data_IF_591930121572
#
_entry.id   IF_591930121572
#
_cell.length_a   1.000
_cell.length_b   1.000
_cell.length_c   1.000
_cell.angle_alpha   90.00
_cell.angle_beta   90.00
_cell.angle_gamma   90.00
#
_symmetry.space_group_name_H-M   'P 1'
#
loop_
_entity.id
_entity.type
_entity.pdbx_description
1 polymer ?
#
# COMPACT_ATOMS: atom_id res chain seq x y z
N UNK A 1 3.13 -7.02 -11.19
CA UNK A 1 2.26 -7.34 -9.68
C UNK A 1 2.95 -8.68 -9.19
N UNK A 2 3.49 -9.40 -10.32
CA UNK A 2 3.83 -10.97 -9.30
C UNK A 2 4.73 -10.70 -8.52
N UNK A 3 5.99 -9.95 -8.88
CA UNK A 3 6.84 -9.58 -8.11
C UNK A 3 6.61 -9.38 -6.75
N UNK A 4 5.45 -8.26 -6.03
CA UNK A 4 5.11 -7.79 -4.97
C UNK A 4 4.17 -8.65 -4.35
N UNK A 5 3.61 -9.89 -5.65
CA UNK A 5 2.37 -11.18 -4.83
C UNK A 5 3.59 -12.31 -4.20
N UNK A 6 4.83 -12.29 -4.84
CA UNK A 6 5.88 -13.03 -3.91
C UNK A 6 6.36 -12.42 -2.36
N UNK A 7 6.50 -11.49 -2.61
CA UNK A 7 6.71 -10.53 -1.05
C UNK A 7 5.53 -11.01 -0.22
N UNK A 8 4.72 -10.77 -0.28
CA UNK A 8 3.31 -11.18 0.26
C UNK A 8 3.32 -12.39 0.45
N UNK A 9 3.37 -13.18 -0.11
CA UNK A 9 3.09 -14.56 0.06
C UNK A 9 4.03 -15.21 1.29
N UNK A 10 5.33 -14.78 0.74
CA UNK A 10 6.74 -14.88 1.48
C UNK A 10 6.67 -14.06 3.08
N UNK A 11 6.09 -12.88 3.07
CA UNK A 11 5.51 -12.33 4.65
C UNK A 11 4.63 -12.96 5.13
N UNK A 12 3.67 -13.60 4.98
CA UNK A 12 2.60 -14.46 5.35
C UNK A 12 3.06 -15.55 5.93
N UNK A 13 4.42 -16.48 5.38
CA UNK A 13 4.89 -17.89 5.33
C UNK A 13 6.01 -17.35 6.70
N UNK A 14 6.69 -16.07 6.70
CA UNK A 14 7.62 -15.51 7.76
C UNK A 14 6.89 -15.51 8.79
N UNK A 15 5.90 -15.28 8.97
CA UNK A 15 5.06 -14.19 10.16
C UNK A 15 4.91 -15.66 10.78
N UNK A 16 4.28 -17.01 10.13
CA UNK A 16 3.63 -18.14 11.08
C UNK A 16 4.80 -18.81 11.21
N UNK A 17 6.13 -18.42 10.89
CA UNK A 17 7.21 -19.47 11.20
C UNK A 17 8.46 -18.57 12.41
N UNK A 18 7.97 -17.04 12.23
CA UNK A 18 8.66 -16.38 13.44
C UNK A 18 8.05 -15.95 14.70
N UNK A 19 6.48 -16.01 14.54
CA UNK A 19 5.82 -15.10 15.39
C UNK A 19 5.37 -16.48 15.84
N UNK A 20 4.33 -17.70 15.51
CA UNK A 20 4.13 -18.71 16.03
C UNK A 20 5.25 -20.01 16.34
N UNK A 21 6.06 -20.23 15.23
CA UNK A 21 6.66 -21.30 15.66
C UNK A 21 7.43 -21.12 16.58
N UNK A 22 8.75 -19.97 16.18
CA UNK A 22 9.75 -19.72 16.97
C UNK A 22 9.30 -19.15 17.96
N UNK A 23 8.03 -18.48 18.43
CA UNK A 23 7.57 -17.59 19.76
C UNK A 23 8.19 -16.24 19.78
N UNK A 24 8.99 -15.38 18.43
CA UNK A 24 9.45 -13.99 19.20
C UNK A 24 8.73 -13.03 18.99
N UNK A 25 6.92 -13.46 18.75
CA UNK A 25 6.10 -12.31 19.06
C UNK A 25 6.37 -11.14 17.96
N UNK A 26 6.50 -9.56 18.76
CA UNK A 26 6.54 -8.60 17.79
C UNK A 26 7.62 -8.40 17.32
N UNK A 27 8.97 -9.17 17.92
CA UNK A 27 10.22 -9.05 17.20
C UNK A 27 10.10 -9.96 16.03
N UNK A 28 9.74 -11.15 15.86
CA UNK A 28 9.67 -11.84 14.87
C UNK A 28 8.51 -11.35 13.91
N UNK A 29 7.72 -10.60 14.10
CA UNK A 29 7.06 -9.61 12.60
C UNK A 29 7.41 -8.68 12.50
N UNK A 30 8.12 -7.88 13.08
CA UNK A 30 9.30 -7.07 12.73
C UNK A 30 10.35 -7.34 11.39
N UNK A 31 10.72 -9.09 11.79
CA UNK A 31 11.97 -9.34 11.13
C UNK A 31 11.29 -10.12 9.80
N UNK A 32 9.99 -10.49 9.64
CA UNK A 32 9.30 -11.09 8.82
C UNK A 32 9.08 -10.37 7.93
N UNK A 33 8.35 -9.03 8.36
CA UNK A 33 8.08 -8.15 7.19
C UNK A 33 9.71 -7.41 6.49
N UNK A 34 10.51 -7.19 6.98
CA UNK A 34 12.07 -6.77 6.88
C UNK A 34 12.54 -8.10 5.90
N UNK A 35 12.17 -9.14 6.09
CA UNK A 35 12.91 -10.30 5.12
C UNK A 35 11.91 -10.50 4.13
N UNK A 36 10.40 -10.24 3.80
CA UNK A 36 9.72 -10.57 2.87
C UNK A 36 9.70 -8.91 1.74
N UNK A 37 9.93 -8.05 2.37
CA UNK A 37 10.70 -6.89 1.37
C UNK A 37 12.21 -7.13 0.92
N UNK A 38 12.55 -7.79 1.77
CA UNK A 38 14.17 -7.97 0.93
C UNK A 38 14.28 -8.75 -0.14
N UNK A 39 13.11 -10.36 0.33
CA UNK A 39 12.89 -10.79 -0.74
C UNK A 39 12.17 -10.33 -1.96
N UNK A 40 11.07 -9.15 -1.82
CA UNK A 40 10.28 -8.53 -3.37
C UNK A 40 12.07 -8.23 -4.07
N UNK A 41 12.52 -7.40 -2.92
CA UNK A 41 13.67 -6.12 -3.49
C UNK A 41 14.53 -7.42 -4.30
N UNK A 42 15.33 -8.62 -4.24
CA UNK A 42 16.18 -9.13 -4.72
C UNK A 42 15.42 -10.12 -6.14
N UNK A 43 13.76 -10.22 -5.88
CA UNK A 43 13.26 -10.88 -7.29
C UNK A 43 13.20 -9.81 -7.91
N UNK A 44 13.07 -8.81 -7.30
CA UNK A 44 12.51 -7.62 -8.75
C UNK A 44 13.78 -7.15 -9.14
N UNK A 45 14.85 -7.25 -8.56
CA UNK A 45 16.08 -6.67 -8.72
C UNK A 45 16.81 -7.75 -10.23
N UNK A 46 16.51 -9.04 -9.78
CA UNK A 46 16.78 -10.04 -10.65
C UNK A 46 16.17 -10.48 -11.67
N UNK A 47 15.03 -10.05 -11.56
CA UNK A 47 14.25 -10.12 -12.98
C UNK A 47 14.18 -8.74 -14.17
N UNK A 48 14.95 -7.40 -13.72
CA UNK A 48 15.44 -6.53 -13.96
C UNK A 48 17.01 -6.61 -14.98
N UNK A 49 17.59 -7.86 -14.29
CA UNK A 49 18.93 -7.94 -14.47
C UNK A 49 18.60 -8.88 -15.97
N UNK A 50 18.14 -10.36 -15.60
CA UNK A 50 17.74 -11.68 -16.13
C UNK A 50 16.67 -11.35 -17.05
N UNK A 51 15.59 -10.66 -16.86
CA UNK A 51 14.64 -10.89 -17.82
C UNK A 51 14.68 -9.86 -19.24
N UNK A 52 13.40 -10.53 -19.74
CA UNK A 52 12.98 -9.92 -20.96
C UNK A 52 12.10 -8.33 -20.58
N UNK A 53 12.74 -7.48 -19.88
CA UNK A 53 12.23 -6.29 -19.30
C UNK A 53 12.47 -5.54 -20.52
N UNK A 54 11.24 -4.83 -20.52
CA UNK A 54 11.83 -3.08 -21.85
C UNK A 54 12.86 -2.45 -21.12
N UNK A 55 13.15 -2.43 -19.81
CA UNK A 55 14.72 -1.72 -19.29
C UNK A 55 15.62 -2.61 -19.32
N UNK A 56 16.75 -2.52 -19.49
CA UNK A 56 17.63 -3.28 -19.30
C UNK A 56 18.64 -2.38 -18.46
N UNK A 57 18.89 -2.90 -17.44
CA UNK A 57 20.09 -2.35 -16.20
C UNK A 57 21.40 -2.73 -16.49
N UNK A 58 21.83 -1.42 -17.31
CA UNK A 58 23.36 -1.28 -18.18
C UNK A 58 24.34 -0.87 -17.00
N UNK A 59 25.53 -1.05 -16.50
CA UNK A 59 26.16 -0.85 -15.66
C UNK A 59 26.95 1.03 -16.44
N UNK A 60 26.66 1.30 -17.65
CA UNK A 60 27.12 2.57 -18.09
C UNK A 60 25.69 3.70 -18.29
N UNK A 61 24.57 3.04 -17.03
CA UNK A 61 23.13 3.78 -17.07
C UNK A 61 23.84 4.18 -15.41
N UNK A 62 24.80 3.75 -14.57
CA UNK A 62 24.57 4.38 -13.34
C UNK A 62 25.55 5.90 -13.39
N UNK A 63 25.68 6.91 -14.20
CA UNK A 63 25.93 7.99 -13.68
C UNK A 63 25.15 9.03 -13.37
N UNK A 64 25.74 9.20 -12.51
CA UNK A 64 24.80 10.36 -11.55
C UNK A 64 24.46 12.22 -12.28
N UNK A 65 23.11 11.85 -12.88
CA UNK A 65 22.99 13.34 -13.62
C UNK A 65 22.11 14.09 -12.46
N UNK A 66 22.99 15.30 -11.91
CA UNK A 66 22.42 16.35 -10.84
C UNK A 66 21.20 16.68 -11.53
N UNK A 67 20.86 16.98 -12.41
CA UNK A 67 19.65 17.79 -13.17
C UNK A 67 18.27 16.69 -13.20
N UNK A 68 18.60 15.54 -13.17
CA UNK A 68 17.65 14.28 -13.55
C UNK A 68 16.94 13.87 -12.39
N UNK A 69 18.57 13.94 -11.06
CA UNK A 69 18.33 14.28 -9.63
C UNK A 69 17.29 14.93 -8.84
N UNK A 70 17.45 16.58 -9.41
CA UNK A 70 16.64 17.65 -8.78
C UNK A 70 15.28 17.45 -9.35
N UNK A 71 15.02 16.57 -10.34
CA UNK A 71 13.53 16.78 -11.23
C UNK A 71 13.16 14.97 -9.92
N UNK A 72 13.74 14.48 -9.85
CA UNK A 72 12.97 12.98 -9.05
C UNK A 72 13.20 13.76 -7.68
N UNK A 73 14.15 14.67 -7.04
CA UNK A 73 13.71 14.80 -5.57
C UNK A 73 12.45 16.12 -5.74
N UNK A 74 12.38 16.71 -6.76
CA UNK A 74 10.97 17.67 -6.57
C UNK A 74 10.12 17.13 -6.40
N UNK A 75 9.89 15.72 -7.64
CA UNK A 75 8.23 14.95 -7.41
C UNK A 75 8.21 14.06 -6.25
N UNK A 76 9.26 13.66 -5.69
CA UNK A 76 9.42 12.85 -4.71
C UNK A 76 9.48 13.63 -3.04
N UNK A 77 9.62 14.60 -2.97
CA UNK A 77 9.34 15.42 -1.98
C UNK A 77 7.90 15.83 -1.34
N UNK A 78 7.34 15.74 -2.79
CA UNK A 78 5.74 16.19 -2.63
C UNK A 78 4.79 15.08 -2.23
N UNK A 79 5.33 13.93 -2.68
CA UNK A 79 4.77 12.36 -2.34
C UNK A 79 5.43 12.12 -0.38
N UNK A 80 6.94 12.26 -0.37
CA UNK A 80 7.04 12.48 0.84
C UNK A 80 6.36 13.47 1.96
N UNK A 81 6.08 15.04 1.46
CA UNK A 81 4.98 15.53 2.71
C UNK A 81 3.90 14.99 2.91
N UNK A 82 3.26 14.05 2.40
CA UNK A 82 1.37 13.81 1.68
C UNK A 82 1.87 12.73 2.96
N UNK A 83 2.89 11.79 3.04
CA UNK A 83 2.62 10.66 3.81
C UNK A 83 2.93 10.97 4.99
N UNK A 84 4.59 12.19 5.25
CA UNK A 84 4.98 12.72 6.62
C UNK A 84 3.45 13.05 7.20
N UNK A 85 2.32 14.19 6.50
CA UNK A 85 1.64 14.68 7.44
C UNK A 85 0.63 13.87 7.84
N UNK A 86 0.27 12.23 7.01
CA UNK A 86 -0.31 11.53 7.65
C UNK A 86 0.38 10.59 8.96
N UNK A 87 1.64 10.59 8.88
CA UNK A 87 2.23 10.10 9.82
C UNK A 87 1.80 10.84 11.22
N UNK A 88 2.40 12.15 10.98
CA UNK A 88 2.47 12.92 11.70
C UNK A 88 0.69 13.00 12.65
N UNK A 89 -0.17 13.11 11.90
CA UNK A 89 -2.15 12.99 12.30
C UNK A 89 -2.24 11.74 13.04
N UNK A 90 -1.90 10.58 12.49
CA UNK A 90 -2.03 9.38 13.05
C UNK A 90 -0.97 9.63 14.40
N UNK A 91 0.05 10.11 14.38
CA UNK A 91 0.52 10.51 15.92
C UNK A 91 -0.12 11.04 17.30
N UNK A 92 -0.52 12.38 16.57
CA UNK A 92 -1.39 13.65 17.48
C UNK A 92 -2.60 12.39 17.59
N UNK A 93 -2.98 12.04 16.75
CA UNK A 93 -4.33 11.01 17.22
C UNK A 93 -4.55 10.04 17.99
N UNK A 94 -3.10 9.37 17.54
CA UNK A 94 -3.13 8.15 18.98
C UNK A 94 -2.95 9.18 20.15
N UNK A 95 -2.17 10.00 20.18
CA UNK A 95 -2.14 11.22 21.31
C UNK A 95 -2.89 11.57 22.21
N UNK A 96 -3.66 12.14 21.12
CA UNK A 96 -4.52 12.76 21.59
C UNK A 96 -5.93 11.35 22.17
N UNK A 97 -5.99 10.10 21.39
CA UNK A 97 -7.10 9.47 22.34
C UNK A 97 -6.21 8.52 23.53
N UNK A 98 -5.21 8.67 23.63
CA UNK A 98 -4.57 8.67 25.01
C UNK A 98 -4.91 8.90 26.06
N UNK A 99 -4.39 10.47 25.54
CA UNK A 99 -4.98 11.91 26.86
C UNK A 99 -6.66 11.45 27.53
N UNK A 100 -7.29 11.55 26.58
CA UNK A 100 -8.80 12.02 26.23
C UNK A 100 -9.37 10.80 26.50
N UNK A 101 -9.46 10.00 25.84
CA UNK A 101 -10.07 8.65 25.37
C UNK A 101 -10.05 7.70 26.77
N UNK A 102 -11.26 7.09 26.97
CA UNK A 102 -11.39 6.06 27.89
C UNK A 102 -11.34 4.62 26.67
N UNK A 103 -10.96 3.31 27.80
CA UNK A 103 -11.12 2.06 26.88
C UNK A 103 -12.14 2.23 25.62
N UNK A 104 -13.31 2.24 26.27
CA UNK A 104 -14.51 2.18 25.35
C UNK A 104 -14.35 2.97 24.09
N UNK A 105 -13.57 4.13 24.21
CA UNK A 105 -13.38 5.14 23.12
C UNK A 105 -12.58 4.60 22.45
N UNK A 106 -11.43 4.47 22.65
CA UNK A 106 -10.55 3.94 21.95
C UNK A 106 -11.28 2.59 21.44
N UNK A 107 -11.73 1.49 21.45
CA UNK A 107 -12.08 0.59 21.22
C UNK A 107 -13.29 1.14 19.79
N UNK A 108 -13.74 2.02 20.53
CA UNK A 108 -14.79 2.49 18.96
C UNK A 108 -14.06 2.81 17.63
N UNK A 109 -13.09 4.19 18.18
CA UNK A 109 -11.93 4.26 17.11
C UNK A 109 -11.78 3.27 16.39
N UNK A 110 -10.93 2.28 17.20
CA UNK A 110 -10.15 1.63 16.44
C UNK A 110 -10.96 0.03 15.06
N UNK A 111 -12.03 0.39 16.07
CA UNK A 111 -13.25 -0.77 14.73
C UNK A 111 -13.75 0.52 13.65
N UNK A 112 -13.86 1.83 13.99
CA UNK A 112 -14.37 2.64 12.83
C UNK A 112 -12.95 2.71 12.17
N UNK A 113 -11.68 2.90 12.64
CA UNK A 113 -10.48 2.83 11.93
C UNK A 113 -9.62 1.64 10.58
N UNK A 114 -10.81 0.31 11.52
CA UNK A 114 -10.32 -0.19 10.51
C UNK A 114 -11.38 -0.51 9.07
N UNK A 115 -12.63 -0.16 9.00
CA UNK A 115 -13.44 0.04 8.05
C UNK A 115 -13.13 1.35 7.06
N UNK A 116 -12.79 2.50 7.89
CA UNK A 116 -12.44 3.63 7.01
C UNK A 116 -11.05 2.84 6.32
N UNK A 117 -9.47 2.30 6.73
CA UNK A 117 -9.05 2.13 6.12
C UNK A 117 -8.86 0.71 4.81
N UNK A 118 -10.05 0.23 4.76
CA UNK A 118 -10.22 -0.98 4.18
C UNK A 118 -11.08 -0.14 2.94
N UNK A 119 -11.92 1.02 3.05
CA UNK A 119 -12.50 1.93 2.29
C UNK A 119 -11.23 2.52 1.40
N UNK A 120 -10.54 2.81 2.02
CA UNK A 120 -9.56 4.01 1.89
C UNK A 120 -8.73 3.05 0.46
N UNK A 121 -8.01 2.10 1.37
CA UNK A 121 -6.82 1.20 0.32
C UNK A 121 -8.21 0.47 -0.72
N UNK A 122 -8.79 0.19 -0.92
CA UNK A 122 -9.79 -0.34 -1.82
C UNK A 122 -9.46 0.80 -3.02
N UNK A 123 -10.19 2.44 -2.40
CA UNK A 123 -9.95 3.27 -3.79
C UNK A 123 -8.27 3.16 -3.91
N UNK A 124 -7.51 3.41 -3.00
CA UNK A 124 -5.76 3.31 -3.49
C UNK A 124 -6.12 2.95 -4.80
N UNK A 125 -6.31 1.01 -4.47
CA UNK A 125 -5.91 0.28 -5.40
C UNK A 125 -6.76 0.59 -6.65
N UNK A 126 -7.30 0.72 -6.71
CA UNK A 126 -8.71 1.50 -8.17
C UNK A 126 -7.34 2.63 -9.15
N UNK A 127 -7.31 3.71 -8.24
CA UNK A 127 -6.06 4.97 -8.10
C UNK A 127 -4.80 4.73 -8.82
N UNK A 128 -4.47 3.20 -8.47
CA UNK A 128 -3.11 2.98 -8.74
C UNK A 128 -3.04 2.28 -9.99
N UNK A 129 -4.37 1.83 -10.76
CA UNK A 129 -4.77 1.13 -11.87
C UNK A 129 -4.59 2.47 -12.65
N UNK A 130 -4.86 3.65 -12.41
CA UNK A 130 -5.17 4.94 -13.23
C UNK A 130 -4.02 4.80 -14.47
N UNK A 131 -2.96 5.35 -13.80
CA UNK A 131 -1.34 6.01 -14.76
C UNK A 131 -1.62 5.17 -16.34
N UNK A 132 -1.41 3.70 -16.14
CA UNK A 132 -1.30 3.66 -17.20
C UNK A 132 -3.00 4.16 -18.55
N UNK A 133 -3.60 3.91 -17.78
CA UNK A 133 -4.79 4.38 -18.59
C UNK A 133 -4.85 5.61 -19.47
N UNK A 134 -4.17 6.69 -18.24
CA UNK A 134 -4.13 8.00 -18.62
C UNK A 134 -3.27 8.31 -19.62
N UNK A 135 -1.95 7.20 -19.93
CA UNK A 135 -0.79 7.36 -20.75
C UNK A 135 -1.81 7.22 -22.00
N UNK A 136 -2.40 6.58 -22.38
CA UNK A 136 -3.01 5.78 -23.55
C UNK A 136 -4.48 6.40 -24.12
N UNK A 137 -5.56 6.99 -23.43
CA UNK A 137 -6.71 7.17 -23.84
C UNK A 137 -6.44 8.93 -23.43
N UNK A 138 -5.83 9.00 -22.41
CA UNK A 138 -5.83 10.84 -22.25
C UNK A 138 -6.57 10.53 -21.14
N UNK A 139 -6.55 11.59 -20.13
CA UNK A 139 -7.09 12.57 -18.72
C UNK A 139 -8.77 12.42 -18.51
N UNK A 140 -9.21 13.15 -20.26
CA UNK A 140 -10.95 13.26 -20.19
C UNK A 140 -11.61 11.43 -20.63
N UNK A 141 -11.61 10.37 -20.58
CA UNK A 141 -11.82 9.57 -20.24
C UNK A 141 -11.30 8.60 -19.39
N UNK A 142 -10.02 8.31 -18.38
CA UNK A 142 -9.83 7.54 -17.34
C UNK A 142 -10.68 8.48 -16.04
N UNK A 143 -10.60 9.51 -15.95
CA UNK A 143 -11.73 9.65 -14.86
C UNK A 143 -12.64 9.33 -14.57
N UNK A 144 -13.90 9.35 -15.56
CA UNK A 144 -15.22 8.90 -15.70
C UNK A 144 -15.03 7.28 -15.78
N UNK A 145 -14.36 6.45 -16.32
CA UNK A 145 -14.25 5.38 -15.84
C UNK A 145 -13.47 5.27 -14.53
N UNK A 146 -12.69 5.75 -13.83
CA UNK A 146 -12.18 5.47 -12.24
C UNK A 146 -13.53 5.57 -11.55
N UNK A 147 -14.21 6.60 -12.01
CA UNK A 147 -15.15 6.93 -11.52
C UNK A 147 -16.51 5.64 -10.91
N UNK A 148 -16.46 5.13 -12.31
CA UNK A 148 -17.76 4.45 -12.57
C UNK A 148 -17.15 2.66 -11.72
N UNK A 149 -15.69 2.66 -11.52
CA UNK A 149 -15.23 1.42 -11.18
C UNK A 149 -15.40 1.75 -9.84
N UNK A 150 -15.24 3.02 -8.94
CA UNK A 150 -15.35 2.83 -7.72
C UNK A 150 -16.65 2.71 -7.32
N UNK A 151 -17.84 3.40 -8.10
CA UNK A 151 -19.23 2.98 -7.56
C UNK A 151 -19.21 1.40 -7.45
N UNK A 152 -19.24 1.33 -8.62
CA UNK A 152 -19.87 -0.15 -8.99
C UNK A 152 -19.19 -1.23 -7.74
N UNK A 153 -17.91 -0.46 -7.39
CA UNK A 153 -17.16 -1.44 -5.94
C UNK A 153 -17.68 -1.13 -4.96
N UNK A 154 -17.76 0.14 -4.36
CA UNK A 154 -18.55 0.41 -3.39
C UNK A 154 -20.01 -0.27 -3.77
N UNK A 155 -20.92 0.10 -4.67
CA UNK A 155 -22.19 -0.56 -4.71
C UNK A 155 -22.50 -2.34 -4.18
N UNK A 156 -21.02 -2.76 -4.73
CA UNK A 156 -21.27 -4.32 -4.93
C UNK A 156 -21.08 -5.06 -3.15
N UNK A 157 -19.95 -3.59 -2.65
CA UNK A 157 -19.91 -3.51 -1.00
C UNK A 157 -20.74 -3.33 -0.37
N UNK A 158 -21.71 -2.63 -0.59
CA UNK A 158 -23.19 -2.20 0.15
C UNK A 158 -24.36 -3.28 0.06
N UNK A 159 -24.38 -3.48 -1.40
CA UNK A 159 -25.17 -4.50 -1.41
C UNK A 159 -25.04 -5.93 -0.84
N UNK A 160 -23.18 -6.35 -0.66
CA UNK A 160 -23.58 -7.83 0.40
C UNK A 160 -23.88 -7.22 1.23
N UNK A 161 -23.39 -6.23 2.01
CA UNK A 161 -23.54 -5.96 3.09
C UNK A 161 -25.01 -5.90 3.81
N UNK A 162 -25.43 -5.43 3.08
CA UNK A 162 -27.21 -5.57 3.27
C UNK A 162 -27.89 -7.08 3.09
N UNK A 163 -27.06 -7.80 2.12
CA UNK A 163 -27.67 -9.24 2.20
C UNK A 163 -27.21 -10.06 3.84
N UNK A 164 -25.91 -9.98 4.32
CA UNK A 164 -25.74 -10.55 5.24
C UNK A 164 -26.88 -9.49 6.74
N UNK A 165 -27.23 -8.43 6.34
CA UNK A 165 -27.95 -8.14 8.08
C UNK A 165 -29.06 -8.60 8.00
N UNK A 166 -30.01 -8.85 6.45
CA UNK A 166 -31.25 -9.49 6.72
C UNK A 166 -31.50 -10.69 6.57
N UNK A 167 -29.67 -11.97 6.08
CA UNK A 167 -29.77 -12.87 6.08
C UNK A 167 -29.99 -13.44 8.09
N UNK A 168 -29.71 -12.17 9.13
CA UNK A 168 -29.50 -12.84 10.67
C UNK A 168 -30.96 -12.06 11.32
#
# INVERSE_FOLDING_TARGET
>A
MIMIGIGAIANTILDWLFVIKLGYGVKGAALATSASIFITMVVSLLHFIKGKSNIKIKKEYFKIDVRILKKILKIGFVSFAVQLSYGIILLVQNRTMFAYGNTVNVAIYTVATYINCFLVNTCKGIVQGLPPFIGVIGVLLSLPLAELITLIVLGIILVREKIIIIEK
#
